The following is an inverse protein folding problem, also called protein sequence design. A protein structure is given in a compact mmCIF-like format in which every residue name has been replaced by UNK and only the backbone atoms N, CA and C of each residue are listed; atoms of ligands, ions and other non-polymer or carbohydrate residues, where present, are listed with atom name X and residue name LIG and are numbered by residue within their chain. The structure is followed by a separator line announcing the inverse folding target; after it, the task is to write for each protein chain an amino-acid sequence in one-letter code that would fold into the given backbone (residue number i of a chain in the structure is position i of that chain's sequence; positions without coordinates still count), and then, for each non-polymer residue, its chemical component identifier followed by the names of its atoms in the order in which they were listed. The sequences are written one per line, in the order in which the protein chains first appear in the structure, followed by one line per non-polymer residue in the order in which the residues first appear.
data_IF_357456391748
#
_entry.id   IF_357456391748
#
_cell.length_a   1.000
_cell.length_b   1.000
_cell.length_c   1.000
_cell.angle_alpha   90.00
_cell.angle_beta   90.00
_cell.angle_gamma   90.00
#
_symmetry.space_group_name_H-M   'P 1'
#
loop_
_entity.id
_entity.type
_entity.pdbx_description
1 polymer ?
#
# COMPACT_ATOMS: atom_id res chain seq x y z
N UNK A 1 24.49 -11.91 -59.35
CA UNK A 1 22.75 -11.57 -59.29
C UNK A 1 22.83 -12.67 -57.92
N UNK A 2 22.83 -11.56 -56.68
CA UNK A 2 23.07 -11.68 -55.59
C UNK A 2 22.32 -10.45 -54.50
N UNK A 3 21.28 -10.91 -54.16
CA UNK A 3 20.55 -10.15 -53.78
C UNK A 3 20.66 -10.66 -51.81
N UNK A 4 20.87 -9.30 -51.57
CA UNK A 4 21.51 -9.00 -50.63
C UNK A 4 20.80 -8.37 -49.22
N UNK A 5 19.34 -9.12 -48.35
CA UNK A 5 18.51 -8.84 -47.61
C UNK A 5 18.70 -7.83 -46.51
N UNK A 6 19.42 -7.11 -46.50
CA UNK A 6 19.41 -6.38 -45.22
C UNK A 6 18.19 -6.45 -44.36
N UNK A 7 18.38 -6.95 -43.35
CA UNK A 7 17.00 -7.20 -42.15
C UNK A 7 17.09 -5.75 -40.79
N UNK A 8 16.48 -4.85 -41.24
CA UNK A 8 16.31 -3.62 -40.22
C UNK A 8 15.59 -3.93 -38.93
N UNK A 9 16.71 -4.84 -38.35
CA UNK A 9 15.62 -4.64 -36.59
C UNK A 9 15.11 -3.11 -36.27
N UNK A 10 14.45 -2.96 -36.27
CA UNK A 10 13.86 -1.42 -35.14
C UNK A 10 14.07 -2.26 -33.43
N UNK A 11 14.63 -1.57 -32.64
CA UNK A 11 14.43 -1.84 -31.46
C UNK A 11 13.73 -0.79 -30.50
N UNK A 12 12.18 -1.72 -30.55
CA UNK A 12 11.54 -0.62 -29.75
C UNK A 12 12.12 -0.42 -28.61
N UNK A 13 12.57 0.68 -27.91
CA UNK A 13 12.46 0.90 -26.49
C UNK A 13 11.07 1.47 -25.40
N UNK A 14 10.49 0.38 -25.31
CA UNK A 14 9.55 0.68 -24.29
C UNK A 14 9.84 0.82 -23.11
N UNK A 15 9.92 2.48 -23.01
CA UNK A 15 10.16 3.27 -21.19
C UNK A 15 8.71 2.76 -20.62
N UNK A 16 9.11 1.80 -19.92
CA UNK A 16 7.88 1.48 -19.07
C UNK A 16 8.23 2.86 -17.64
N UNK A 17 7.18 3.73 -17.57
CA UNK A 17 6.93 4.25 -16.27
C UNK A 17 6.22 3.42 -15.13
N UNK A 18 7.42 3.15 -14.55
CA UNK A 18 7.51 2.29 -13.20
C UNK A 18 7.09 3.28 -12.36
N UNK A 19 4.90 3.23 -12.06
CA UNK A 19 4.30 3.68 -11.32
C UNK A 19 4.74 2.63 -9.99
N UNK A 20 5.07 3.28 -8.42
CA UNK A 20 5.19 2.35 -7.44
C UNK A 20 3.47 1.64 -7.24
N UNK A 21 3.24 0.72 -7.64
CA UNK A 21 2.09 -0.06 -7.00
C UNK A 21 2.84 -1.59 -7.47
N UNK A 22 3.64 -2.62 -6.06
CA UNK A 22 3.97 -3.66 -7.06
C UNK A 22 2.97 -4.57 -6.69
N UNK A 23 2.34 -5.62 -7.34
CA UNK A 23 1.99 -6.61 -7.37
C UNK A 23 2.88 -7.63 -7.19
N UNK A 24 3.45 -8.02 -6.32
CA UNK A 24 4.31 -8.85 -5.76
C UNK A 24 3.52 -10.22 -6.28
N UNK A 25 3.55 -11.09 -7.16
CA UNK A 25 3.68 -12.37 -7.83
C UNK A 25 4.63 -13.36 -7.06
N UNK A 26 4.34 -13.67 -5.32
CA UNK A 26 5.15 -14.67 -5.27
C UNK A 26 5.18 -14.93 -3.77
N UNK A 27 4.43 -14.30 -2.98
CA UNK A 27 4.13 -14.08 -1.06
C UNK A 27 2.84 -14.68 -0.88
N UNK A 28 3.07 -15.15 0.57
CA UNK A 28 1.69 -15.60 0.36
C UNK A 28 0.64 -14.09 1.04
N UNK A 29 -0.98 -14.71 1.06
CA UNK A 29 -1.31 -13.52 1.09
C UNK A 29 -1.41 -12.84 2.95
N UNK A 30 -1.11 -11.54 2.61
CA UNK A 30 -1.60 -11.02 4.11
C UNK A 30 -2.01 -11.31 5.16
N UNK A 31 -2.25 -11.60 6.58
CA UNK A 31 -3.42 -11.80 7.77
C UNK A 31 -3.36 -10.77 8.09
N UNK A 32 -4.28 -10.54 8.84
CA UNK A 32 -4.28 -9.31 10.13
C UNK A 32 -3.51 -9.58 11.24
N UNK A 33 -2.34 -10.27 11.67
CA UNK A 33 -1.22 -10.86 12.60
C UNK A 33 -0.97 -9.70 11.89
N UNK A 34 -0.08 -9.86 10.56
CA UNK A 34 1.29 -8.67 10.04
C UNK A 34 1.32 -7.87 10.61
N UNK A 35 0.06 -6.94 10.77
CA UNK A 35 -0.07 -5.59 11.37
C UNK A 35 0.88 -5.24 12.74
N UNK A 36 0.72 -6.44 13.81
CA UNK A 36 1.12 -7.00 14.73
C UNK A 36 2.58 -6.85 15.22
N UNK A 37 2.74 -7.93 14.02
CA UNK A 37 4.47 -8.12 13.66
C UNK A 37 5.25 -6.87 13.51
N UNK A 38 4.18 -6.03 12.34
CA UNK A 38 5.17 -4.86 12.00
C UNK A 38 5.61 -3.68 13.62
N UNK A 39 4.39 -3.48 14.27
CA UNK A 39 4.22 -2.61 15.44
C UNK A 39 5.23 -3.64 16.59
N UNK A 40 5.75 -4.89 16.49
CA UNK A 40 6.62 -5.36 17.22
C UNK A 40 7.97 -5.37 17.07
N UNK A 41 7.77 -5.20 15.83
CA UNK A 41 9.19 -4.99 15.20
C UNK A 41 9.96 -3.68 15.63
N UNK A 42 9.00 -2.53 15.91
CA UNK A 42 9.86 -1.63 16.09
C UNK A 42 9.80 -0.53 15.04
N UNK A 43 8.88 -1.08 13.99
CA UNK A 43 8.41 0.02 12.99
C UNK A 43 8.30 1.63 12.95
N UNK A 44 7.47 2.01 14.68
CA UNK A 44 6.52 3.16 14.44
C UNK A 44 7.61 3.59 16.02
N UNK A 45 7.34 5.22 15.34
CA UNK A 45 7.61 5.94 16.32
C UNK A 45 7.04 5.85 17.45
N UNK A 46 5.53 5.82 17.79
CA UNK A 46 4.92 5.57 19.08
C UNK A 46 3.96 4.63 18.89
N UNK A 47 3.39 4.36 20.06
CA UNK A 47 1.79 3.60 20.18
C UNK A 47 0.72 3.92 18.89
N UNK A 48 0.56 2.80 18.59
CA UNK A 48 -0.80 3.88 17.40
C UNK A 48 -2.35 2.72 17.84
N UNK A 49 -3.00 3.20 17.57
CA UNK A 49 -4.13 2.98 18.42
C UNK A 49 -4.84 2.05 17.08
N UNK A 50 -6.16 1.15 17.69
CA UNK A 50 -6.74 0.53 16.41
C UNK A 50 -7.75 0.86 16.13
N UNK A 51 -8.35 1.21 15.01
CA UNK A 51 -9.11 2.05 13.97
C UNK A 51 -9.97 0.35 13.79
N UNK A 52 -11.59 0.20 13.78
CA UNK A 52 -12.55 -0.37 13.27
C UNK A 52 -12.79 -0.83 11.55
N UNK A 53 -13.36 -1.56 11.27
CA UNK A 53 -13.47 -1.84 9.93
C UNK A 53 -14.16 -1.01 9.31
N UNK A 54 -15.72 -0.63 9.98
CA UNK A 54 -16.42 0.43 9.08
C UNK A 54 -15.69 2.06 9.54
N UNK A 55 -14.92 2.11 10.20
CA UNK A 55 -14.05 3.42 10.23
C UNK A 55 -12.90 3.43 8.88
N UNK A 56 -12.15 2.35 8.89
CA UNK A 56 -11.10 1.94 7.79
C UNK A 56 -11.49 1.92 6.26
N UNK A 57 -12.48 1.54 6.40
CA UNK A 57 -13.62 1.38 4.86
C UNK A 57 -14.09 2.79 4.60
N UNK A 58 -14.14 4.02 5.35
CA UNK A 58 -14.90 5.16 5.62
C UNK A 58 -13.41 5.93 5.28
N UNK A 59 -12.14 5.68 5.89
CA UNK A 59 -10.97 6.53 5.77
C UNK A 59 -10.57 6.33 4.70
N UNK A 60 -10.02 4.93 3.83
CA UNK A 60 -9.70 4.76 2.76
C UNK A 60 -10.20 5.17 1.53
N UNK A 61 -11.38 5.69 1.80
CA UNK A 61 -12.79 5.79 0.70
C UNK A 61 -12.70 4.84 -0.45
N UNK A 62 -12.85 3.68 0.35
CA UNK A 62 -13.04 2.83 -0.06
C UNK A 62 -14.69 2.91 -1.11
N UNK A 63 -15.79 3.05 -0.52
CA UNK A 63 -16.69 3.58 -0.98
C UNK A 63 -16.88 4.19 -2.75
N UNK A 64 -15.86 5.28 -2.40
CA UNK A 64 -15.37 6.28 -3.38
C UNK A 64 -15.00 5.39 -4.85
N UNK A 65 -13.56 4.68 -4.01
CA UNK A 65 -13.53 3.79 -5.57
C UNK A 65 -14.12 2.34 -5.89
N UNK A 66 -15.88 2.23 -5.53
CA UNK A 66 -16.61 1.27 -5.82
C UNK A 66 -16.63 0.41 -5.42
N UNK A 67 -16.58 0.18 -4.06
CA UNK A 67 -16.01 -1.35 -3.04
C UNK A 67 -17.41 -1.23 -2.46
N UNK A 68 -18.43 -1.83 -2.19
CA UNK A 68 -19.00 -1.79 -0.66
C UNK A 68 -18.23 -2.56 0.31
N UNK A 69 -18.95 -2.17 1.50
CA UNK A 69 -19.01 -2.49 3.45
C UNK A 69 -18.45 -4.34 2.74
N UNK A 70 -19.57 -4.44 2.33
CA UNK A 70 -19.18 -6.67 2.20
C UNK A 70 -17.93 -6.95 1.61
N UNK A 71 -17.61 -6.46 0.86
CA UNK A 71 -16.09 -6.88 0.01
C UNK A 71 -14.91 -6.36 1.06
N UNK A 72 -15.11 -5.81 1.44
CA UNK A 72 -14.26 -5.72 2.78
C UNK A 72 -14.61 -6.83 3.86
N UNK A 73 -13.72 -7.96 3.60
CA UNK A 73 -14.33 -9.46 4.70
C UNK A 73 -13.60 -9.29 5.87
N UNK A 74 -12.25 -8.67 6.28
CA UNK A 74 -11.69 -8.75 7.24
C UNK A 74 -10.66 -7.58 7.21
N UNK A 75 -10.09 -7.13 8.23
CA UNK A 75 -9.30 -5.60 8.56
C UNK A 75 -8.24 -6.13 9.65
N UNK A 76 -7.06 -5.36 9.56
CA UNK A 76 -6.84 -4.84 10.94
C UNK A 76 -6.03 -3.57 10.40
N UNK A 77 -5.95 -2.77 11.46
CA UNK A 77 -5.86 -0.98 11.03
C UNK A 77 -4.85 -0.49 12.51
N UNK A 78 -3.38 -0.22 12.48
CA UNK A 78 -3.14 0.91 13.63
C UNK A 78 -3.15 2.25 13.38
N UNK A 79 -3.15 3.14 13.73
CA UNK A 79 -2.75 4.50 13.29
C UNK A 79 -2.50 5.15 14.82
N UNK A 80 -1.64 6.13 13.80
CA UNK A 80 -1.66 7.47 15.13
C UNK A 80 -2.81 8.36 15.26
N UNK A 81 -2.92 8.49 16.73
CA UNK A 81 -4.24 9.48 17.15
C UNK A 81 -4.05 10.72 16.14
N UNK A 82 -2.85 10.85 16.00
CA UNK A 82 -2.76 12.23 15.07
C UNK A 82 -1.17 13.12 15.77
N UNK A 83 -0.54 12.54 16.56
CA UNK A 83 1.11 13.17 16.85
C UNK A 83 2.08 12.89 15.16
N UNK A 84 1.82 11.45 14.25
CA UNK A 84 2.13 11.32 12.97
C UNK A 84 1.61 11.09 12.31
N UNK A 85 2.31 10.74 11.01
CA UNK A 85 1.33 9.94 9.60
C UNK A 85 1.10 8.80 10.24
N UNK A 86 1.90 8.09 10.84
CA UNK A 86 2.10 6.68 11.39
C UNK A 86 1.30 5.93 10.98
N UNK A 87 1.07 4.50 10.47
CA UNK A 87 0.06 3.85 10.05
C UNK A 87 0.14 2.36 9.71
N UNK A 88 -0.30 1.07 9.81
CA UNK A 88 -0.47 -0.41 9.28
C UNK A 88 -1.33 -0.47 9.14
N UNK A 89 -1.87 -1.26 7.77
CA UNK A 89 -3.55 -1.52 7.43
C UNK A 89 -3.13 -3.08 6.61
N UNK A 90 -3.82 -3.89 7.01
CA UNK A 90 -3.80 -5.59 6.43
C UNK A 90 -5.78 -4.79 6.06
N UNK A 91 -6.07 -5.01 4.49
CA UNK A 91 -7.42 -5.28 4.43
C UNK A 91 -7.31 -6.43 3.53
N UNK A 92 -8.34 -7.13 3.73
CA UNK A 92 -9.03 -8.56 3.42
C UNK A 92 -10.36 -8.27 2.43
N UNK A 93 -10.38 -8.64 1.41
CA UNK A 93 -11.04 -8.05 0.54
C UNK A 93 -12.06 -9.66 -0.16
N UNK A 94 -13.11 -9.51 -0.75
CA UNK A 94 -13.62 -11.11 -1.03
C UNK A 94 -13.09 -11.76 -2.92
N UNK A 95 -12.27 -10.89 -3.03
CA UNK A 95 -11.61 -11.13 -4.23
C UNK A 95 -10.22 -10.30 -4.62
N UNK A 96 -9.26 -10.63 -5.68
CA UNK A 96 -8.48 -10.03 -5.99
C UNK A 96 -8.60 -8.31 -6.98
N UNK A 97 -9.82 -8.45 -7.74
CA UNK A 97 -10.30 -7.40 -8.15
C UNK A 97 -10.41 -6.64 -7.34
N UNK A 98 -11.23 -6.78 -6.53
CA UNK A 98 -11.28 -5.65 -4.86
C UNK A 98 -10.12 -5.44 -4.33
N UNK A 99 -9.60 -6.04 -4.24
CA UNK A 99 -7.70 -5.78 -3.85
C UNK A 99 -7.33 -4.84 -4.65
N UNK A 100 -7.52 -5.15 -5.97
CA UNK A 100 -6.63 -4.24 -6.73
C UNK A 100 -7.30 -2.71 -7.17
N UNK A 101 -8.56 -2.79 -6.56
CA UNK A 101 -9.14 -1.46 -6.47
C UNK A 101 -9.15 -0.93 -4.75
N UNK A 102 -9.04 -1.58 -4.07
CA UNK A 102 -8.82 -0.59 -2.49
C UNK A 102 -7.87 -0.45 -2.85
N UNK A 103 -6.21 -1.11 -3.16
CA UNK A 103 -4.93 -0.24 -3.47
C UNK A 103 -4.90 0.72 -4.36
N UNK A 104 -5.78 0.75 -5.35
CA UNK A 104 -5.81 1.96 -6.33
C UNK A 104 -6.58 3.13 -4.87
N UNK A 105 -7.28 2.95 -4.38
CA UNK A 105 -8.37 3.66 -3.21
C UNK A 105 -6.63 4.39 -1.89
N UNK A 106 -5.91 3.53 -1.55
CA UNK A 106 -5.18 3.50 -0.99
C UNK A 106 -3.98 4.79 -1.53
N UNK A 107 -3.38 4.51 -2.81
CA UNK A 107 -2.50 5.95 -3.59
C UNK A 107 -3.24 6.85 -3.24
N UNK A 108 -4.65 6.99 -3.66
CA UNK A 108 -5.25 7.91 -3.66
C UNK A 108 -5.58 9.01 -1.99
N UNK A 109 -5.80 7.64 -1.38
CA UNK A 109 -5.87 8.15 0.28
C UNK A 109 -4.12 8.79 0.64
N UNK A 110 -2.98 7.95 0.15
CA UNK A 110 -1.35 8.81 0.40
C UNK A 110 -1.36 10.17 -0.02
N UNK A 111 -1.66 10.20 -1.01
CA UNK A 111 -2.02 11.47 -1.88
C UNK A 111 -2.28 12.44 -1.18
N UNK A 112 -3.67 12.29 -0.79
CA UNK A 112 -4.31 13.02 0.04
C UNK A 112 -3.56 13.36 1.28
N UNK A 113 -3.32 12.49 2.26
CA UNK A 113 -2.47 12.71 3.44
C UNK A 113 -1.22 13.33 3.04
N UNK A 114 -0.32 13.34 1.77
CA UNK A 114 0.76 14.23 1.69
C UNK A 114 0.28 15.42 1.23
N UNK A 115 -0.79 15.70 0.58
CA UNK A 115 -1.67 17.08 0.54
C UNK A 115 -2.32 18.09 1.38
N UNK A 116 -2.77 16.89 2.51
CA UNK A 116 -3.13 18.00 3.70
C UNK A 116 -1.84 18.39 4.43
N UNK A 117 -1.00 17.60 4.37
CA UNK A 117 0.18 17.73 5.67
C UNK A 117 1.18 18.51 5.41
N UNK A 118 1.67 18.24 4.21
CA UNK A 118 3.09 19.24 3.19
C UNK A 118 3.12 21.32 4.22
N UNK A 119 1.68 21.62 5.06
CA UNK A 119 2.17 22.62 5.57
C UNK A 119 1.96 22.98 6.67
N UNK A 120 0.96 21.63 7.48
CA UNK A 120 0.76 20.94 9.04
C UNK A 120 2.01 20.66 9.93
N UNK A 121 2.90 19.60 8.73
CA UNK A 121 3.53 18.69 9.21
C UNK A 121 4.75 18.33 8.15
N UNK A 122 5.36 19.39 7.60
CA UNK A 122 6.53 18.81 6.80
C UNK A 122 7.18 17.27 7.43
N UNK A 123 7.46 17.42 8.41
CA UNK A 123 8.35 16.61 8.95
C UNK A 123 7.66 15.11 8.68
N UNK A 124 6.33 14.92 8.12
CA UNK A 124 5.89 13.61 8.33
C UNK A 124 5.47 12.82 6.20
N UNK A 125 6.10 14.11 5.78
CA UNK A 125 5.95 14.24 4.40
C UNK A 125 7.03 13.19 3.89
N UNK A 126 8.44 13.18 4.18
CA UNK A 126 8.97 11.98 3.60
C UNK A 126 8.59 10.30 4.13
N UNK A 127 7.87 10.24 5.69
CA UNK A 127 7.20 9.13 5.62
C UNK A 127 6.10 8.61 4.88
N UNK A 128 5.14 9.61 4.66
CA UNK A 128 4.12 9.61 3.10
C UNK A 128 4.86 8.75 2.00
N UNK A 129 5.43 9.64 1.96
CA UNK A 129 6.63 9.13 -0.03
C UNK A 129 7.17 8.23 0.09
N UNK A 130 7.69 7.52 1.38
CA UNK A 130 8.48 6.39 1.38
C UNK A 130 7.18 5.00 1.82
N UNK A 131 6.03 5.33 1.96
CA UNK A 131 4.72 4.34 2.14
C UNK A 131 4.73 3.47 1.59
N UNK A 132 5.07 2.53 1.98
CA UNK A 132 4.43 0.58 1.19
C UNK A 132 3.37 0.30 1.28
N UNK A 133 2.74 0.13 -0.52
CA UNK A 133 1.82 -0.69 -0.65
C UNK A 133 1.67 -1.60 -1.61
N UNK A 134 1.12 -2.96 -0.92
CA UNK A 134 1.33 -3.84 -1.47
C UNK A 134 0.46 -4.97 -1.78
N UNK A 135 0.05 -5.36 -3.05
CA UNK A 135 -1.17 -6.21 -2.83
C UNK A 135 -1.15 -7.87 -3.20
N UNK A 136 -1.23 -8.48 -2.17
CA UNK A 136 -0.93 -10.04 -2.59
C UNK A 136 -2.32 -10.50 -2.70
N UNK A 137 -2.95 -11.75 -3.78
CA UNK A 137 -3.92 -12.41 -4.02
C UNK A 137 -5.04 -10.86 -3.65
N UNK A 138 -6.18 -11.46 -2.99
CA UNK A 138 -7.35 -10.89 -2.13
C UNK A 138 -7.07 -9.76 -1.19
N UNK A 139 -5.66 -9.69 -1.10
CA UNK A 139 -4.93 -8.92 0.36
C UNK A 139 -4.23 -7.23 -0.20
N UNK A 140 -4.37 -6.67 0.57
CA UNK A 140 -3.58 -5.17 0.38
C UNK A 140 -3.01 -4.94 1.70
N UNK A 141 -1.98 -4.82 2.21
CA UNK A 141 -1.00 -3.68 2.83
C UNK A 141 -0.50 -2.44 2.94
N UNK A 142 -1.09 -1.81 4.02
CA UNK A 142 -0.52 -0.50 4.15
C UNK A 142 0.26 -0.39 4.68
N UNK A 143 1.68 0.64 4.48
CA UNK A 143 3.21 1.18 5.83
C UNK A 143 3.63 2.25 5.46
N UNK A 144 3.33 3.43 6.25
CA UNK A 144 3.51 4.54 7.07
C UNK A 144 4.35 4.41 7.96
N UNK A 145 5.73 4.11 8.07
CA UNK A 145 6.32 4.51 9.43
C UNK A 145 7.65 4.69 9.56
N UNK A 146 8.52 4.78 10.32
CA UNK A 146 9.72 5.45 10.91
C UNK A 146 10.88 4.69 10.39
N UNK A 147 10.36 3.51 10.52
CA UNK A 147 11.70 2.57 10.13
C UNK A 147 10.78 1.28 9.36
N UNK A 148 11.00 1.75 7.69
CA UNK A 148 10.24 0.69 6.80
C UNK A 148 11.23 -0.35 6.89
N UNK A 149 12.02 -0.55 6.84
CA UNK A 149 13.32 -1.67 6.61
C UNK A 149 12.87 -2.90 8.05
N UNK A 150 12.30 -2.30 9.23
CA UNK A 150 12.10 -3.27 10.19
C UNK A 150 10.75 -3.98 9.56
N UNK A 151 9.37 -2.39 9.05
CA UNK A 151 8.32 -3.15 8.79
C UNK A 151 7.83 -4.04 7.73
N UNK A 152 8.83 -3.98 6.50
CA UNK A 152 9.16 -4.73 5.42
C UNK A 152 10.21 -6.22 6.03
N UNK A 153 10.91 -6.31 7.07
CA UNK A 153 11.30 -7.58 7.56
C UNK A 153 10.62 -8.18 8.26
N UNK A 154 9.71 -7.33 8.94
CA UNK A 154 8.80 -8.22 9.81
C UNK A 154 7.48 -8.84 8.72
N UNK A 155 7.17 -8.70 7.76
CA UNK A 155 6.20 -9.73 6.93
C UNK A 155 6.89 -10.55 5.67
N UNK A 156 8.32 -9.90 5.42
CA UNK A 156 9.39 -11.46 4.31
C UNK A 156 8.60 -12.56 4.91
N UNK A 157 7.99 -13.45 4.18
CA UNK A 157 8.02 -14.60 4.56
C UNK A 157 8.47 -15.29 3.09
#
# INVERSE_FOLDING_TARGET
MKFLRVMLAAALCAAALAGCGSSEKGGSAYTTDDVNKIAEAGAFSEELETVDADTAFALYGLADAGLTRAQLTDCAVLRSAGATCEEAAVLILDSEDAAQTAMTALDGYLQKQIDTNKDYRPEEIPKLESAWTSARENTVLLVVAENMNAAMDAVKS
#
